data_IF_665554056346
#
_entry.id   IF_665554056346
#
_cell.length_a   1.000
_cell.length_b   1.000
_cell.length_c   1.000
_cell.angle_alpha   90.00
_cell.angle_beta   90.00
_cell.angle_gamma   90.00
#
_symmetry.space_group_name_H-M   'P 1'
#
loop_
_entity.id
_entity.type
_entity.pdbx_description
1 polymer ?
#
# COMPACT_ATOMS: atom_id res chain seq x y z
N UNK A 1 -40.62 20.47 10.07
CA UNK A 1 -39.68 20.69 10.29
C UNK A 1 -38.36 19.86 10.21
N UNK A 2 -37.30 20.61 9.83
CA UNK A 2 -36.08 20.23 8.99
C UNK A 2 -35.39 19.05 10.36
N UNK A 3 -34.97 18.07 9.58
CA UNK A 3 -33.36 17.34 10.19
C UNK A 3 -32.43 17.36 9.30
N UNK A 4 -31.47 17.90 9.45
CA UNK A 4 -30.46 18.62 8.20
C UNK A 4 -29.76 17.33 7.84
N UNK A 5 -29.55 17.66 6.17
CA UNK A 5 -28.37 16.97 5.63
C UNK A 5 -26.83 16.58 6.71
N UNK A 6 -26.96 15.04 7.01
CA UNK A 6 -25.91 14.58 7.13
C UNK A 6 -25.03 14.54 5.66
N UNK A 7 -24.69 15.64 5.11
CA UNK A 7 -23.77 15.44 3.70
C UNK A 7 -22.38 15.42 4.69
N UNK A 8 -21.90 14.47 6.25
CA UNK A 8 -20.66 14.98 6.02
C UNK A 8 -19.60 14.89 4.45
N UNK A 9 -19.57 15.39 4.01
CA UNK A 9 -18.14 15.74 3.91
C UNK A 9 -16.87 15.27 4.45
N UNK A 10 -16.65 14.00 4.66
CA UNK A 10 -15.35 13.80 5.59
C UNK A 10 -14.82 13.77 4.64
N UNK A 11 -13.64 14.57 4.10
CA UNK A 11 -12.72 14.58 3.37
C UNK A 11 -11.42 13.93 4.26
N UNK A 12 -11.78 13.50 5.29
CA UNK A 12 -10.35 13.03 6.14
C UNK A 12 -9.49 11.60 5.07
N UNK A 13 -8.38 12.09 4.99
CA UNK A 13 -8.02 10.93 4.24
C UNK A 13 -8.05 9.31 4.35
N UNK A 14 -8.63 8.18 3.92
CA UNK A 14 -8.49 7.16 3.93
C UNK A 14 -8.14 5.96 3.76
N UNK A 15 -7.87 5.10 4.38
CA UNK A 15 -7.15 3.59 3.25
C UNK A 15 -8.12 2.83 3.85
N UNK A 16 -8.97 2.10 3.09
CA UNK A 16 -9.63 1.56 3.17
C UNK A 16 -10.04 0.06 2.22
N UNK A 17 -9.43 -1.11 2.93
CA UNK A 17 -9.12 -2.53 2.73
C UNK A 17 -10.38 -2.79 1.82
N UNK A 18 -9.38 -3.85 0.77
CA UNK A 18 -10.36 -4.41 -0.11
C UNK A 18 -9.55 -6.06 -0.54
N UNK A 19 -10.20 -6.75 -1.12
CA UNK A 19 -9.79 -8.14 -1.42
C UNK A 19 -11.11 -8.70 -2.36
N UNK A 20 -9.96 -9.46 -3.61
CA UNK A 20 -10.11 -9.64 -4.99
C UNK A 20 -9.71 -10.87 -5.13
N UNK A 21 -11.20 -12.51 -5.74
CA UNK A 21 -10.31 -13.54 -5.51
C UNK A 21 -10.17 -14.62 -4.62
N UNK A 22 -10.50 -15.82 -4.89
CA UNK A 22 -9.86 -16.50 -3.61
C UNK A 22 -8.72 -16.79 -3.01
N UNK A 23 -8.52 -16.70 -1.65
CA UNK A 23 -7.22 -17.31 -0.98
C UNK A 23 -6.64 -15.80 -0.10
N UNK A 24 -7.54 -14.18 -0.76
CA UNK A 24 -6.99 -13.22 -0.31
C UNK A 24 -6.99 -12.73 0.95
N UNK A 25 -6.59 -11.95 1.68
CA UNK A 25 -6.96 -11.13 3.04
C UNK A 25 -6.68 -9.94 2.60
N UNK A 26 -7.48 -9.03 3.25
CA UNK A 26 -7.00 -7.49 3.50
C UNK A 26 -7.70 -6.85 4.27
N UNK A 27 -7.17 -6.24 5.99
CA UNK A 27 -7.69 -5.55 6.68
C UNK A 27 -6.56 -5.01 7.81
N UNK A 28 -6.90 -3.84 8.59
CA UNK A 28 -6.54 -3.22 9.70
C UNK A 28 -6.90 -4.47 10.85
N UNK A 29 -4.90 -4.56 11.59
CA UNK A 29 -5.18 -5.94 12.51
C UNK A 29 -4.36 -4.91 13.74
N UNK A 30 -5.05 -5.10 15.00
CA UNK A 30 -4.54 -4.50 16.25
C UNK A 30 -3.58 -5.35 16.41
N UNK A 31 -2.01 -4.39 16.84
CA UNK A 31 -0.97 -5.37 17.07
C UNK A 31 0.13 -4.91 16.19
N UNK A 32 -0.33 -5.51 14.83
CA UNK A 32 0.74 -5.43 13.81
C UNK A 32 1.15 -4.40 13.33
N UNK A 33 0.83 -2.62 13.38
CA UNK A 33 1.30 -2.00 13.40
C UNK A 33 3.19 -1.30 13.38
N UNK A 34 3.17 -0.77 13.26
CA UNK A 34 4.82 -0.02 13.77
C UNK A 34 4.41 0.37 15.16
N UNK A 35 5.71 -0.07 15.90
CA UNK A 35 5.23 0.21 17.54
C UNK A 35 6.03 1.73 17.75
N UNK A 36 5.32 2.43 18.85
CA UNK A 36 5.73 3.42 19.20
C UNK A 36 5.36 5.01 18.86
N UNK A 37 4.62 4.62 17.15
CA UNK A 37 3.74 6.21 16.81
C UNK A 37 2.67 6.58 17.96
N UNK A 38 3.25 8.12 18.01
CA UNK A 38 2.24 9.01 19.05
C UNK A 38 0.79 8.95 18.86
N UNK A 39 0.15 8.34 19.27
CA UNK A 39 -1.73 8.18 19.00
C UNK A 39 -1.57 6.90 18.52
N UNK A 40 -1.27 6.15 18.45
CA UNK A 40 -1.67 4.75 17.89
C UNK A 40 -1.67 3.86 19.08
N UNK A 41 -1.84 4.01 19.93
CA UNK A 41 -2.13 3.03 21.36
C UNK A 41 -2.08 1.37 20.69
N UNK A 42 -3.20 1.39 19.97
CA UNK A 42 -3.76 -0.57 19.14
C UNK A 42 -2.54 -0.87 18.35
N UNK A 43 -1.59 -0.10 18.06
CA UNK A 43 -0.33 -0.43 16.82
C UNK A 43 -1.05 -1.13 15.79
N UNK A 44 -1.99 -0.19 14.87
CA UNK A 44 -2.54 -1.14 14.17
C UNK A 44 -1.84 -1.35 12.46
N UNK A 45 -2.00 -2.87 12.18
CA UNK A 45 -1.29 -2.80 10.62
C UNK A 45 -2.35 -3.08 9.65
N UNK A 46 -2.55 -2.87 8.24
CA UNK A 46 -2.89 -2.61 7.22
C UNK A 46 -2.18 -4.16 6.80
N UNK A 47 -2.89 -5.12 6.83
CA UNK A 47 -2.36 -6.95 6.57
C UNK A 47 -2.94 -6.90 5.23
N UNK A 48 -2.30 -7.35 4.17
CA UNK A 48 -2.66 -7.65 3.20
C UNK A 48 -1.91 -9.35 2.76
N UNK A 49 -2.52 -10.12 2.37
CA UNK A 49 -2.09 -11.13 2.12
C UNK A 49 -2.73 -12.23 0.84
N UNK A 50 -2.08 -12.82 0.01
CA UNK A 50 -2.85 -13.65 -1.36
C UNK A 50 -2.06 -15.27 -1.03
N UNK A 51 -3.26 -16.32 -0.86
CA UNK A 51 -2.13 -17.29 -0.69
C UNK A 51 -2.82 -18.29 -1.65
N UNK A 52 -2.84 -17.68 -2.94
CA UNK A 52 -2.89 -18.20 -4.50
C UNK A 52 -1.96 -17.94 -5.41
N UNK A 53 -1.45 -19.26 -6.33
CA UNK A 53 -1.12 -18.67 -7.47
C UNK A 53 -1.41 -17.33 -8.26
N UNK A 54 -0.61 -16.83 -8.77
CA UNK A 54 -0.90 -15.30 -9.98
C UNK A 54 -1.78 -16.03 -10.85
N UNK A 55 -2.26 -16.90 -11.31
CA UNK A 55 -2.84 -17.36 -12.31
C UNK A 55 -4.45 -17.31 -12.10
N UNK A 56 -4.82 -17.27 -10.96
CA UNK A 56 -6.05 -17.28 -9.82
C UNK A 56 -6.88 -15.62 -10.12
N UNK A 57 -6.18 -15.08 -10.55
CA UNK A 57 -6.31 -13.43 -10.58
C UNK A 57 -6.64 -12.57 -9.61
N UNK A 58 -6.52 -12.67 -7.98
CA UNK A 58 -6.76 -12.83 -6.70
C UNK A 58 -5.79 -11.46 -6.07
N UNK A 59 -6.07 -10.72 -5.22
CA UNK A 59 -5.44 -9.65 -5.29
C UNK A 59 -6.26 -9.07 -3.61
N UNK A 60 -5.23 -8.60 -3.02
CA UNK A 60 -5.29 -7.73 -1.46
C UNK A 60 -4.98 -6.35 -1.39
N UNK A 61 -6.02 -5.65 -1.08
CA UNK A 61 -5.51 -3.81 -1.09
C UNK A 61 -6.20 -2.74 -0.07
N UNK A 62 -6.00 -1.87 -0.78
CA UNK A 62 -6.69 -0.93 0.07
C UNK A 62 -6.99 0.02 -0.85
N UNK A 63 -8.17 0.88 -1.11
CA UNK A 63 -8.79 2.09 -1.91
C UNK A 63 -8.15 3.27 -1.27
N UNK A 64 -7.44 4.33 -1.68
CA UNK A 64 -6.95 5.47 -0.65
C UNK A 64 -7.75 6.49 -1.24
N UNK A 65 -8.59 7.09 -0.05
CA UNK A 65 -9.84 8.11 -1.06
C UNK A 65 -9.76 9.05 0.41
N UNK A 66 -10.97 10.28 0.16
CA UNK A 66 -11.29 11.29 1.36
C UNK A 66 -10.32 12.60 0.77
N UNK A 67 -9.70 13.06 1.69
CA UNK A 67 -8.79 14.30 1.03
C UNK A 67 -6.71 13.99 0.61
N UNK A 68 -7.55 12.98 -0.69
CA UNK A 68 -6.36 12.93 -1.32
C UNK A 68 -6.33 13.83 -2.59
N UNK A 69 -5.12 14.15 -3.49
CA UNK A 69 -5.05 15.02 -4.54
C UNK A 69 -5.87 14.61 -5.20
N UNK A 70 -6.30 15.96 -5.95
CA UNK A 70 -7.14 15.88 -6.78
C UNK A 70 -6.53 15.68 -8.64
N UNK A 71 -5.38 16.27 -8.77
CA UNK A 71 -4.68 16.31 -10.25
C UNK A 71 -3.15 15.54 -9.44
N UNK A 72 -2.76 15.15 -10.18
CA UNK A 72 -1.47 14.22 -10.14
C UNK A 72 -0.10 15.74 -10.38
N UNK A 73 -0.54 16.41 -10.80
CA UNK A 73 0.37 17.63 -9.97
C UNK A 73 0.48 18.40 -8.58
N UNK A 74 -0.30 17.66 -7.70
CA UNK A 74 -0.79 18.04 -6.19
C UNK A 74 -0.09 16.22 -6.03
N UNK A 75 0.04 15.63 -6.28
CA UNK A 75 0.64 14.04 -5.88
C UNK A 75 1.89 14.22 -5.59
N UNK A 76 2.97 14.73 -4.71
CA UNK A 76 4.52 14.85 -4.79
C UNK A 76 4.93 13.91 -4.21
N UNK A 77 4.36 12.87 -3.70
CA UNK A 77 5.05 11.76 -2.26
C UNK A 77 3.55 10.58 -2.22
N UNK A 78 3.94 9.52 -1.99
CA UNK A 78 3.38 8.26 -1.71
C UNK A 78 4.33 7.05 -0.74
N UNK A 79 3.78 6.92 0.42
CA UNK A 79 4.68 5.96 1.08
C UNK A 79 4.04 5.31 2.11
N UNK A 80 4.45 4.15 2.25
CA UNK A 80 4.14 3.44 3.42
C UNK A 80 5.30 2.28 4.19
N UNK A 81 5.17 2.30 5.78
CA UNK A 81 6.23 1.69 6.35
C UNK A 81 6.07 0.31 6.25
N UNK A 82 6.89 -0.75 6.48
CA UNK A 82 6.93 -2.59 6.35
C UNK A 82 7.76 -2.66 7.30
N UNK A 83 7.56 -4.06 7.96
CA UNK A 83 8.45 -4.49 9.42
C UNK A 83 9.66 -4.41 9.09
N UNK A 84 10.76 -3.97 9.84
CA UNK A 84 12.02 -4.92 10.03
C UNK A 84 12.49 -5.16 10.98
N UNK A 85 14.23 -4.99 11.22
CA UNK A 85 15.06 -5.47 12.57
C UNK A 85 15.63 -4.36 12.68
N UNK A 86 16.10 -3.67 13.46
CA UNK A 86 17.26 -2.43 13.77
C UNK A 86 18.58 -3.02 13.28
N UNK A 87 19.31 -2.52 12.49
CA UNK A 87 20.57 -2.93 12.11
C UNK A 87 20.53 -4.03 10.80
N UNK A 88 19.66 -4.98 10.72
CA UNK A 88 19.73 -5.58 9.79
C UNK A 88 19.48 -4.81 8.40
N UNK A 89 19.88 -5.28 7.15
CA UNK A 89 20.08 -4.67 6.15
C UNK A 89 18.34 -4.97 5.25
N UNK A 90 17.64 -4.20 4.61
CA UNK A 90 16.93 -4.37 3.79
C UNK A 90 16.78 -5.76 3.00
N UNK A 91 15.89 -7.07 3.73
CA UNK A 91 15.40 -8.09 3.20
C UNK A 91 13.80 -8.70 2.47
N UNK A 92 13.97 -8.69 1.32
CA UNK A 92 12.76 -9.26 0.31
C UNK A 92 12.46 -10.53 0.93
N UNK A 93 11.93 -11.21 1.29
CA UNK A 93 10.96 -12.28 1.63
C UNK A 93 11.43 -13.25 0.36
N UNK A 94 12.18 -14.24 0.52
CA UNK A 94 12.41 -15.20 -0.37
C UNK A 94 11.67 -16.63 -0.14
N UNK A 95 10.67 -17.30 -0.94
CA UNK A 95 9.85 -18.64 -0.38
C UNK A 95 10.63 -19.59 -0.78
N UNK A 96 11.31 -19.57 -1.33
CA UNK A 96 12.54 -20.94 -1.66
C UNK A 96 13.15 -21.03 -0.18
N UNK A 97 13.86 -20.52 0.21
CA UNK A 97 14.42 -20.47 1.49
C UNK A 97 13.57 -20.24 3.07
N UNK A 98 12.42 -19.52 2.91
CA UNK A 98 12.05 -18.84 3.88
C UNK A 98 12.33 -17.70 4.72
N UNK A 99 13.18 -16.80 4.19
CA UNK A 99 14.14 -16.15 4.35
C UNK A 99 13.49 -14.61 4.86
N UNK A 100 14.31 -13.86 5.02
CA UNK A 100 13.94 -12.27 4.41
C UNK A 100 12.86 -11.84 5.74
N UNK A 101 12.93 -10.38 6.22
CA UNK A 101 12.47 -9.77 7.47
C UNK A 101 11.34 -8.96 7.11
N UNK A 102 11.46 -8.63 5.73
CA UNK A 102 10.55 -7.34 5.21
C UNK A 102 9.23 -7.61 4.12
N UNK A 103 8.58 -8.92 4.55
CA UNK A 103 7.75 -9.52 4.04
C UNK A 103 8.14 -9.50 2.34
N UNK A 104 7.06 -9.82 1.36
CA UNK A 104 7.19 -9.67 -0.07
C UNK A 104 7.11 -8.22 -0.83
N UNK A 105 8.59 -7.97 -1.24
CA UNK A 105 8.99 -6.62 -1.97
C UNK A 105 9.68 -6.65 -3.11
N UNK A 106 9.29 -7.78 -4.02
CA UNK A 106 10.23 -8.47 -4.88
C UNK A 106 9.84 -8.15 -6.50
N UNK A 107 8.37 -8.71 -6.57
CA UNK A 107 7.93 -8.81 -8.25
C UNK A 107 6.83 -7.24 -8.17
N UNK A 108 7.19 -6.23 -7.78
CA UNK A 108 6.57 -5.12 -7.81
C UNK A 108 5.27 -4.50 -7.11
N UNK A 109 5.05 -5.29 -6.00
CA UNK A 109 4.54 -5.67 -5.22
C UNK A 109 4.87 -5.70 -3.62
N UNK A 110 4.15 -4.70 -2.65
CA UNK A 110 2.91 -4.07 -2.62
C UNK A 110 2.90 -2.88 -3.03
N UNK A 111 2.47 -2.64 -4.16
CA UNK A 111 2.41 -1.11 -4.94
C UNK A 111 1.35 -0.13 -4.81
N UNK A 112 1.82 1.11 -5.29
CA UNK A 112 0.91 2.30 -5.50
C UNK A 112 0.46 1.84 -6.80
N UNK A 113 -0.39 1.59 -7.37
CA UNK A 113 -1.84 1.95 -8.42
C UNK A 113 -2.15 3.64 -8.61
N UNK A 114 -1.58 4.20 -9.86
CA UNK A 114 -2.13 5.58 -9.67
C UNK A 114 -2.76 5.75 -10.48
N UNK A 115 -3.92 6.08 -10.56
CA UNK A 115 -4.82 5.96 -11.70
C UNK A 115 -5.25 7.41 -12.22
N UNK A 116 -4.90 8.07 -13.67
CA UNK A 116 -5.12 9.34 -14.18
C UNK A 116 -5.48 9.63 -15.71
N UNK A 117 -6.28 10.78 -15.74
CA UNK A 117 -7.31 10.72 -17.21
C UNK A 117 -7.50 12.20 -17.38
N UNK A 118 -7.34 12.45 -18.50
CA UNK A 118 -7.23 13.67 -18.80
C UNK A 118 -8.44 14.23 -19.85
N UNK A 119 -9.42 14.71 -19.04
CA UNK A 119 -10.59 15.05 -18.94
C UNK A 119 -11.55 13.77 -19.44
N UNK A 120 -11.82 13.16 -20.64
CA UNK A 120 -12.65 11.92 -20.87
C UNK A 120 -11.81 10.82 -21.31
N UNK A 121 -10.93 11.18 -21.52
CA UNK A 121 -9.94 9.84 -21.85
C UNK A 121 -9.78 8.91 -21.18
N UNK A 122 -9.41 7.98 -21.67
CA UNK A 122 -8.94 6.78 -21.15
C UNK A 122 -8.24 6.90 -19.88
N UNK A 123 -8.25 5.72 -18.73
CA UNK A 123 -7.68 5.54 -17.57
C UNK A 123 -5.91 5.51 -18.22
N UNK A 124 -4.89 6.14 -17.76
CA UNK A 124 -3.59 5.37 -17.93
C UNK A 124 -3.47 4.95 -15.70
N UNK A 125 -2.55 4.66 -15.95
CA UNK A 125 -1.86 3.87 -14.68
C UNK A 125 -0.76 3.80 -14.74
N UNK A 126 0.13 4.22 -13.42
CA UNK A 126 1.17 4.42 -13.00
C UNK A 126 1.51 3.01 -11.83
N UNK A 127 2.31 2.60 -11.96
CA UNK A 127 2.59 1.61 -10.64
C UNK A 127 3.95 1.63 -10.33
N UNK A 128 3.77 2.07 -9.03
CA UNK A 128 4.80 2.22 -8.15
C UNK A 128 5.33 1.03 -6.96
N UNK A 129 5.98 0.15 -7.42
CA UNK A 129 6.17 -0.99 -7.01
C UNK A 129 7.45 -1.00 -5.76
N UNK A 130 7.02 -1.32 -4.50
CA UNK A 130 8.22 -1.55 -3.36
C UNK A 130 9.91 -2.10 -3.46
N UNK A 131 9.86 -2.87 -4.83
CA UNK A 131 11.51 -3.18 -5.49
C UNK A 131 11.91 -1.65 -5.17
N UNK A 132 11.29 -0.49 -6.35
CA UNK A 132 12.18 0.48 -6.77
C UNK A 132 11.70 2.03 -5.66
N UNK A 133 11.22 1.95 -4.63
CA UNK A 133 10.90 2.80 -3.81
C UNK A 133 12.10 2.55 -2.72
N UNK A 134 12.51 4.55 -2.62
CA UNK A 134 13.41 4.91 -1.76
C UNK A 134 13.03 4.03 -0.07
N UNK A 135 14.73 3.63 0.15
CA UNK A 135 14.41 2.74 1.65
C UNK A 135 14.95 3.45 2.72
N UNK A 136 14.25 3.50 3.72
CA UNK A 136 15.12 4.20 5.19
C UNK A 136 14.66 3.30 5.77
N UNK A 137 15.24 3.24 7.09
CA UNK A 137 15.48 2.33 8.18
C UNK A 137 14.98 2.95 9.32
N UNK A 138 14.07 3.36 10.05
CA UNK A 138 13.85 3.37 11.09
C UNK A 138 15.07 3.40 12.30
N UNK A 139 16.08 3.82 12.74
CA UNK A 139 16.95 3.08 13.64
C UNK A 139 16.51 2.97 15.25
N UNK A 140 15.11 2.95 15.27
CA UNK A 140 14.38 2.67 16.97
C UNK A 140 13.82 1.56 16.65
N UNK A 141 12.86 1.54 15.74
CA UNK A 141 11.77 0.85 15.82
C UNK A 141 12.30 -0.48 15.27
N UNK A 142 12.93 -0.68 13.93
CA UNK A 142 13.65 -0.99 12.70
C UNK A 142 12.68 -1.34 11.52
N UNK A 143 11.53 -0.62 11.54
CA UNK A 143 11.05 -0.63 10.40
C UNK A 143 11.30 0.43 8.97
N UNK A 144 10.84 0.13 7.70
CA UNK A 144 11.46 0.70 6.68
C UNK A 144 9.99 1.56 6.24
N UNK A 145 10.59 2.50 5.75
CA UNK A 145 9.85 3.75 5.08
C UNK A 145 9.97 3.11 3.46
N UNK A 146 9.08 2.97 2.61
CA UNK A 146 9.02 2.68 1.43
C UNK A 146 8.56 4.14 0.88
N UNK A 147 9.39 5.03 0.14
CA UNK A 147 8.70 6.24 -0.30
C UNK A 147 9.25 6.39 -1.80
N UNK A 148 8.27 6.91 -2.55
CA UNK A 148 8.09 7.53 -3.83
C UNK A 148 7.74 8.60 -4.20
N UNK A 149 8.70 9.28 -4.84
CA UNK A 149 8.57 10.87 -5.30
C UNK A 149 8.41 11.34 -6.38
N UNK A 150 7.80 12.20 -6.49
CA UNK A 150 7.39 12.86 -8.00
C UNK A 150 8.87 13.27 -8.67
N UNK A 151 9.51 13.18 -10.34
CA UNK A 151 8.18 12.94 -10.96
C UNK A 151 8.12 11.44 -10.93
N UNK A 152 6.84 10.61 -11.17
CA UNK A 152 6.10 9.46 -11.16
C UNK A 152 6.29 9.51 -13.22
N UNK A 153 7.48 8.11 -13.36
CA UNK A 153 7.58 8.18 -14.86
C UNK A 153 8.65 6.73 -14.80
N UNK A 154 8.07 5.85 -15.73
CA UNK A 154 8.95 4.72 -16.31
C UNK A 154 10.09 4.71 -16.11
N UNK A 155 11.40 5.97 -16.24
CA UNK A 155 12.48 6.20 -15.98
C UNK A 155 13.32 5.52 -14.50
N UNK A 156 12.16 5.89 -13.40
CA UNK A 156 12.35 5.58 -12.18
C UNK A 156 11.50 4.64 -11.55
N UNK A 157 10.37 4.13 -12.74
CA UNK A 157 9.46 3.45 -12.08
C UNK A 157 8.65 2.03 -12.84
N UNK A 158 9.59 1.20 -13.18
CA UNK A 158 9.15 0.45 -13.99
C UNK A 158 7.64 0.19 -14.05
N UNK A 159 7.05 0.42 -15.23
CA UNK A 159 5.47 -0.01 -15.42
C UNK A 159 4.56 1.17 -14.79
N UNK A 160 5.10 2.81 -14.76
CA UNK A 160 5.17 4.03 -14.56
C UNK A 160 4.88 4.72 -15.84
N UNK A 161 4.03 4.44 -16.29
CA UNK A 161 3.33 4.98 -17.42
C UNK A 161 3.08 6.88 -16.78
N UNK A 162 3.24 8.16 -17.64
CA UNK A 162 3.49 8.99 -17.25
C UNK A 162 2.67 9.79 -16.49
N UNK A 163 1.56 9.66 -15.25
CA UNK A 163 0.57 10.01 -14.80
C UNK A 163 0.45 11.59 -15.41
N UNK A 164 -1.04 11.83 -15.68
CA UNK A 164 -1.43 13.13 -16.20
C UNK A 164 -2.96 13.64 -15.98
N UNK A 165 -2.74 14.94 -15.69
CA UNK A 165 -3.96 15.72 -15.94
C UNK A 165 -5.24 15.30 -14.27
N UNK A 166 -6.10 15.15 -14.01
CA UNK A 166 -6.98 14.99 -12.71
C UNK A 166 -6.61 13.28 -12.07
N UNK A 167 -6.40 13.07 -11.28
CA UNK A 167 -6.13 12.04 -10.23
C UNK A 167 -7.48 11.52 -10.29
N UNK A 168 -7.90 9.74 -10.68
CA UNK A 168 -9.18 8.97 -10.61
C UNK A 168 -9.36 8.42 -9.49
N UNK A 169 -8.12 7.86 -9.14
CA UNK A 169 -8.08 6.68 -7.78
C UNK A 169 -6.81 6.27 -7.50
N UNK A 170 -6.42 6.09 -6.25
CA UNK A 170 -5.56 5.60 -5.63
C UNK A 170 -5.55 4.13 -5.19
N UNK A 171 -4.62 3.31 -5.34
CA UNK A 171 -5.41 1.74 -5.07
C UNK A 171 -3.75 1.66 -4.04
N UNK A 172 -3.77 0.84 -2.94
CA UNK A 172 -2.03 -0.02 -2.62
C UNK A 172 -2.98 -1.21 -3.31
N UNK A 173 -1.78 -2.06 -3.87
CA UNK A 173 -2.24 -3.75 -4.19
C UNK A 173 -1.16 -4.33 -4.03
N UNK A 174 -1.52 -5.65 -3.08
CA UNK A 174 -0.84 -6.51 -2.91
C UNK A 174 -0.99 -7.88 -3.88
N UNK A 175 -0.73 -8.25 -4.79
CA UNK A 175 -0.94 -9.34 -5.57
C UNK A 175 0.20 -10.48 -5.79
N UNK A 176 1.68 -9.78 -5.12
CA UNK A 176 2.34 -11.41 -5.30
C UNK A 176 2.19 -12.57 -3.89
N UNK A 177 2.16 -13.73 -4.50
CA UNK A 177 0.89 -14.90 -3.75
C UNK A 177 2.57 -15.74 -3.99
N UNK A 178 2.06 -17.24 -4.07
CA UNK A 178 3.49 -18.21 -3.54
C UNK A 178 3.90 -18.86 -4.90
N UNK A 179 4.29 -17.54 -5.87
CA UNK A 179 4.54 -18.37 -7.47
C UNK A 179 5.58 -18.88 -7.15
N UNK A 180 6.12 -19.16 -6.11
CA UNK A 180 8.08 -19.72 -6.42
C UNK A 180 7.11 -21.22 -5.81
N UNK A 181 7.22 -22.20 -6.27
CA UNK A 181 7.14 -23.41 -5.67
C UNK A 181 6.52 -24.25 -4.45
N UNK A 182 5.48 -23.24 -4.41
CA UNK A 182 4.73 -23.46 -2.77
C UNK A 182 3.40 -24.36 -3.20
N UNK A 183 3.13 -25.50 -2.72
CA UNK A 183 1.53 -25.87 -2.32
C UNK A 183 0.53 -24.90 -1.33
N UNK A 184 -0.18 -24.40 -1.61
CA UNK A 184 -1.48 -23.37 -1.24
C UNK A 184 -1.06 -23.66 0.33
N UNK A 185 -1.03 -22.35 1.25
CA UNK A 185 -0.57 -22.89 2.55
C UNK A 185 0.81 -23.06 3.04
N UNK A 186 1.38 -23.28 2.44
CA UNK A 186 3.11 -23.59 2.62
C UNK A 186 4.06 -22.29 3.13
N UNK A 187 3.60 -21.29 1.83
CA UNK A 187 4.56 -19.86 1.99
C UNK A 187 3.08 -19.08 2.00
N UNK A 188 2.26 -18.49 2.25
CA UNK A 188 1.29 -17.27 2.16
C UNK A 188 1.92 -15.96 1.73
N UNK A 189 1.80 -15.69 0.68
CA UNK A 189 1.93 -14.33 0.21
C UNK A 189 1.07 -13.17 1.53
N UNK A 190 2.28 -12.75 2.00
CA UNK A 190 1.79 -11.47 3.08
C UNK A 190 2.54 -10.36 3.58
N UNK A 191 2.37 -8.92 3.67
CA UNK A 191 3.23 -8.10 4.23
C UNK A 191 1.63 -7.68 5.55
N UNK A 192 2.61 -7.00 6.65
CA UNK A 192 2.15 -5.70 7.27
C UNK A 192 2.74 -4.98 6.49
N UNK A 193 2.04 -3.67 6.29
CA UNK A 193 1.65 -2.14 5.95
C UNK A 193 1.11 -1.25 7.06
N UNK A 194 2.43 -0.19 7.55
CA UNK A 194 1.64 0.60 8.24
C UNK A 194 1.93 2.69 8.08
N UNK A 195 1.34 3.15 8.00
CA UNK A 195 1.27 4.39 7.60
C UNK A 195 1.28 4.78 6.77
N UNK A 196 0.75 4.26 5.60
CA UNK A 196 0.04 4.55 4.91
C UNK A 196 0.37 5.88 4.16
N UNK A 197 0.76 6.93 3.51
CA UNK A 197 0.93 8.55 3.17
C UNK A 197 0.52 9.06 1.88
N UNK A 198 0.22 9.71 1.82
CA UNK A 198 0.04 10.71 0.87
C UNK A 198 -0.05 12.06 0.56
N UNK A 199 1.05 12.64 -0.06
CA UNK A 199 2.01 13.98 0.91
C UNK A 199 2.27 13.97 2.07
N UNK A 200 2.02 14.63 2.59
CA UNK A 200 1.75 14.93 4.60
C UNK A 200 1.14 14.29 5.13
N UNK A 201 -0.02 13.83 4.66
CA UNK A 201 -0.99 13.17 5.44
C UNK A 201 -0.50 11.32 5.32
N UNK A 202 -1.30 11.14 6.56
CA UNK A 202 -0.97 9.91 7.07
C UNK A 202 -1.90 9.22 7.59
N UNK A 203 -1.82 7.43 7.70
CA UNK A 203 -3.44 6.95 8.27
C UNK A 203 -2.57 5.50 8.45
N UNK A 204 -2.40 5.07 9.73
CA UNK A 204 -1.85 4.19 10.71
C UNK A 204 -2.71 3.42 11.29
N UNK A 205 -4.47 3.46 10.98
CA UNK A 205 -5.51 3.09 11.84
C UNK A 205 -6.34 2.94 10.78
N UNK A 206 -7.47 1.85 11.13
CA UNK A 206 -8.56 2.37 10.90
C UNK A 206 -9.39 3.70 11.14
N UNK A 207 -9.82 4.50 10.05
CA UNK A 207 -10.74 5.46 10.37
C UNK A 207 -12.19 5.00 10.52
N UNK A 208 -13.08 5.13 11.54
CA UNK A 208 -14.43 4.70 11.45
C UNK A 208 -15.01 5.67 10.45
N UNK A 209 -15.95 5.15 9.75
CA UNK A 209 -17.32 6.54 9.20
C UNK A 209 -17.50 6.83 10.35
N UNK A 210 -18.05 7.78 10.83
CA UNK A 210 -18.69 7.93 12.42
C UNK A 210 -20.21 7.50 12.03
#
# INVERSE_FOLDING_TARGET
>A
MASADDKDNDETFRVEPFQVGLGSLAGWIRGAGEPGQKNDDRQFGLYLQKNTKTANFSSAGAELTGNIPKTVSELTTLAFDIPGVVGVPFQTFDPSSGSGANGYCNNGAPRFNVFSRVGTGPLAVCFLGCPFGRRTQDPVTGWWTIKFEAPFNEARFPGCGAPTGNLAFLELIFDEGIDVGGTVGNSPGNVVLDNIRVNDQVVGKPKDDD
#
